data_IF_494678244146
#
_entry.id   IF_494678244146
#
_cell.length_a   1.000
_cell.length_b   1.000
_cell.length_c   1.000
_cell.angle_alpha   90.00
_cell.angle_beta   90.00
_cell.angle_gamma   90.00
#
_symmetry.space_group_name_H-M   'P 1'
#
loop_
_entity.id
_entity.type
_entity.pdbx_description
1 polymer ?
#
# COMPACT_ATOMS: atom_id res chain seq x y z
N UNK A 1 28.91 9.25 25.24
CA UNK A 1 28.27 8.42 25.63
C UNK A 1 27.04 8.59 26.10
N UNK A 2 25.77 8.45 25.07
CA UNK A 2 25.15 9.11 25.70
C UNK A 2 23.71 7.83 25.84
N UNK A 3 23.70 7.50 27.06
CA UNK A 3 23.41 6.12 27.79
C UNK A 3 21.61 5.94 27.25
N UNK A 4 21.62 4.64 26.84
CA UNK A 4 20.31 4.14 25.94
C UNK A 4 19.15 4.28 27.41
N UNK A 5 19.44 4.20 28.41
CA UNK A 5 18.48 4.63 29.96
C UNK A 5 17.53 5.61 29.42
N UNK A 6 18.08 6.71 28.20
CA UNK A 6 17.61 7.93 28.50
C UNK A 6 16.15 8.01 27.25
N UNK A 7 16.42 7.27 26.11
CA UNK A 7 15.75 6.52 25.01
C UNK A 7 14.38 5.94 25.61
N UNK A 8 14.55 4.72 26.38
CA UNK A 8 13.23 4.07 27.25
C UNK A 8 12.63 4.76 27.97
N UNK A 9 13.04 6.03 28.67
CA UNK A 9 11.77 6.26 29.18
C UNK A 9 11.30 7.70 28.48
N UNK A 10 11.46 8.56 27.56
CA UNK A 10 11.30 8.83 26.34
C UNK A 10 9.63 8.11 25.88
N UNK A 11 10.23 7.10 25.10
CA UNK A 11 9.20 6.15 24.18
C UNK A 11 8.75 5.66 25.46
N UNK A 12 8.83 5.55 27.13
CA UNK A 12 7.42 4.75 27.91
C UNK A 12 6.38 6.17 28.54
N UNK A 13 7.45 7.51 28.23
CA UNK A 13 6.44 8.99 28.46
C UNK A 13 5.55 8.54 27.22
N UNK A 14 5.54 8.82 26.34
CA UNK A 14 4.69 9.06 24.86
C UNK A 14 3.43 7.56 24.90
N UNK A 15 4.20 6.27 25.24
CA UNK A 15 3.32 5.53 25.47
C UNK A 15 1.65 5.53 27.05
N UNK A 16 2.84 6.70 28.07
CA UNK A 16 1.96 6.39 29.19
C UNK A 16 0.56 7.57 28.68
N UNK A 17 1.50 8.60 28.02
CA UNK A 17 0.45 10.25 27.60
C UNK A 17 -0.49 9.46 26.66
N UNK A 18 -0.45 8.37 25.77
CA UNK A 18 -1.36 7.83 25.10
C UNK A 18 -2.40 7.07 25.46
N UNK A 19 -2.02 6.46 27.09
CA UNK A 19 -2.95 5.76 28.18
C UNK A 19 -3.77 6.21 28.78
N UNK A 20 -2.94 7.08 29.41
CA UNK A 20 -4.13 8.52 30.22
C UNK A 20 -5.25 9.38 29.50
N UNK A 21 -4.99 9.36 28.18
CA UNK A 21 -6.17 10.13 27.24
C UNK A 21 -7.33 9.36 27.33
N UNK A 22 -6.77 7.91 27.60
CA UNK A 22 -7.77 6.45 26.82
C UNK A 22 -8.67 6.08 28.01
N UNK A 23 -8.60 6.34 29.13
CA UNK A 23 -9.61 5.76 30.52
C UNK A 23 -10.82 7.15 30.84
N UNK A 24 -10.19 8.32 30.37
CA UNK A 24 -11.20 9.51 30.95
C UNK A 24 -12.10 9.80 29.82
N UNK A 25 -12.32 9.28 28.74
CA UNK A 25 -13.57 9.35 27.43
C UNK A 25 -14.09 8.37 27.03
N UNK A 26 -14.05 7.66 28.66
CA UNK A 26 -15.48 6.14 28.49
C UNK A 26 -16.47 6.63 28.96
N UNK A 27 -17.16 7.80 29.01
CA UNK A 27 -18.44 8.86 29.56
C UNK A 27 -19.24 8.61 28.23
N UNK A 28 -20.35 8.04 27.32
CA UNK A 28 -21.14 7.72 26.80
C UNK A 28 -21.88 9.26 26.44
N UNK A 29 -22.01 9.38 24.93
CA UNK A 29 -23.09 10.33 24.48
C UNK A 29 -23.19 9.95 23.62
N UNK A 30 -24.85 10.08 23.19
CA UNK A 30 -26.11 9.20 22.03
C UNK A 30 -25.46 9.94 20.61
N UNK A 31 -25.89 8.21 19.96
CA UNK A 31 -25.71 8.41 18.55
C UNK A 31 -27.17 9.14 17.93
N UNK A 32 -27.26 10.62 17.00
CA UNK A 32 -28.18 10.57 16.52
C UNK A 32 -27.90 12.70 16.41
N UNK A 33 -26.77 12.71 15.28
CA UNK A 33 -27.22 14.04 14.20
C UNK A 33 -25.99 14.24 13.10
N UNK A 34 -26.14 14.09 12.05
CA UNK A 34 -25.07 13.74 10.81
C UNK A 34 -23.74 14.00 10.91
N UNK A 35 -22.21 13.33 11.60
CA UNK A 35 -21.69 13.83 11.06
C UNK A 35 -21.07 13.82 9.66
N UNK A 36 -20.09 14.68 9.13
CA UNK A 36 -19.76 15.13 8.05
C UNK A 36 -18.84 14.02 8.11
N UNK A 37 -19.01 13.16 6.59
CA UNK A 37 -18.21 12.02 6.32
C UNK A 37 -16.91 11.95 5.29
N UNK A 38 -15.60 11.48 5.74
CA UNK A 38 -14.79 11.49 5.05
C UNK A 38 -14.86 10.17 4.59
N UNK A 39 -14.56 9.72 2.91
CA UNK A 39 -14.37 8.47 2.16
C UNK A 39 -12.92 8.66 1.77
N UNK A 40 -12.41 7.68 1.86
CA UNK A 40 -10.86 7.63 1.15
C UNK A 40 -10.70 5.88 0.36
N UNK A 41 -10.45 5.89 -0.73
CA UNK A 41 -10.78 5.47 -1.42
C UNK A 41 -9.16 4.81 -2.04
N UNK A 42 -8.47 4.30 -1.20
CA UNK A 42 -7.29 3.90 -1.98
C UNK A 42 -7.67 2.55 -2.88
N UNK A 43 -6.49 3.07 -4.32
CA UNK A 43 -5.70 2.09 -5.48
C UNK A 43 -4.71 1.39 -5.10
N UNK A 44 -4.39 0.38 -5.57
CA UNK A 44 -2.80 -0.22 -5.84
C UNK A 44 -3.08 -0.68 -7.28
N UNK A 45 -2.29 -0.12 -8.10
CA UNK A 45 -1.88 -0.52 -9.47
C UNK A 45 -0.55 -0.60 -10.01
N UNK A 46 -0.29 -1.39 -11.20
CA UNK A 46 1.35 -1.13 -12.02
C UNK A 46 0.99 -0.44 -13.29
N UNK A 47 1.72 -0.06 -13.26
CA UNK A 47 2.24 1.15 -14.31
C UNK A 47 2.83 -0.11 -15.37
N UNK A 48 3.16 -1.02 -15.31
CA UNK A 48 3.02 -2.18 -16.84
C UNK A 48 1.94 -2.24 -17.35
N UNK A 49 0.92 -2.35 -16.23
CA UNK A 49 -0.74 -2.23 -17.04
C UNK A 49 -1.52 -1.30 -17.39
N UNK A 50 -0.60 -0.31 -17.81
CA UNK A 50 -1.18 1.06 -18.18
C UNK A 50 -1.63 1.80 -16.66
N UNK A 51 -2.20 3.26 -17.25
CA UNK A 51 -3.09 4.22 -16.12
C UNK A 51 -4.72 3.29 -15.68
N UNK A 52 -4.66 3.66 -14.35
CA UNK A 52 -5.97 3.72 -13.82
C UNK A 52 -7.01 4.07 -14.95
N UNK A 53 -8.09 3.49 -15.34
CA UNK A 53 -9.37 4.16 -16.20
C UNK A 53 -9.38 5.11 -14.98
N UNK A 54 -10.33 6.39 -15.98
CA UNK A 54 -10.38 7.67 -14.67
C UNK A 54 -12.02 7.88 -14.67
N UNK A 55 -13.06 7.00 -15.19
CA UNK A 55 -14.58 7.23 -14.90
C UNK A 55 -14.71 6.73 -13.54
N UNK A 56 -14.04 5.94 -12.43
CA UNK A 56 -14.48 5.67 -11.27
C UNK A 56 -13.70 6.60 -10.30
N UNK A 57 -12.49 7.04 -10.65
CA UNK A 57 -12.29 8.84 -9.78
C UNK A 57 -12.39 9.99 -10.10
N UNK A 58 -12.74 9.85 -11.07
CA UNK A 58 -13.78 11.51 -11.25
C UNK A 58 -15.08 11.54 -10.98
N UNK A 59 -15.35 11.16 -9.64
CA UNK A 59 -16.68 11.72 -8.80
C UNK A 59 -15.99 13.26 -8.78
N UNK A 60 -17.34 14.38 -9.44
CA UNK A 60 -17.04 15.43 -9.65
C UNK A 60 -16.11 16.59 -8.81
N UNK A 61 -16.41 15.82 -7.42
CA UNK A 61 -15.33 16.50 -5.94
C UNK A 61 -14.80 16.07 -5.78
N UNK A 62 -13.57 14.66 -6.01
CA UNK A 62 -13.06 14.03 -5.37
C UNK A 62 -11.74 14.66 -5.34
N UNK A 63 -10.66 14.56 -4.73
CA UNK A 63 -9.04 14.83 -4.25
C UNK A 63 -8.46 13.83 -4.90
N UNK A 64 -7.76 13.85 -5.65
CA UNK A 64 -6.67 13.15 -6.09
C UNK A 64 -5.40 12.72 -5.83
N UNK A 65 -4.85 12.28 -5.07
CA UNK A 65 -3.53 11.93 -5.03
C UNK A 65 -3.04 10.88 -5.50
N UNK A 66 -1.15 11.19 -6.02
CA UNK A 66 -1.07 9.92 -6.83
C UNK A 66 0.40 9.96 -6.15
N UNK A 67 1.00 8.21 -5.79
CA UNK A 67 1.94 8.19 -5.47
C UNK A 67 2.59 6.92 -6.42
N UNK A 68 4.21 7.24 -6.34
CA UNK A 68 4.99 6.22 -7.54
C UNK A 68 5.89 5.84 -6.75
N UNK A 69 5.87 4.76 -6.19
CA UNK A 69 6.91 3.44 -5.45
C UNK A 69 7.64 2.82 -6.17
N UNK A 70 7.73 3.03 -7.43
CA UNK A 70 8.86 1.97 -7.92
C UNK A 70 10.17 2.69 -7.32
N UNK A 71 10.42 3.03 -6.65
CA UNK A 71 11.56 3.78 -6.79
C UNK A 71 12.15 2.66 -5.04
N UNK A 72 10.75 2.99 -4.35
CA UNK A 72 10.92 1.58 -2.93
C UNK A 72 11.77 -0.20 -3.09
N UNK A 73 12.78 -0.40 -2.28
CA UNK A 73 13.08 -1.66 -2.43
C UNK A 73 12.60 -2.54 -2.59
N UNK A 74 12.34 -3.93 -3.41
CA UNK A 74 11.42 -4.93 -3.86
C UNK A 74 11.88 -6.35 -3.02
N UNK A 75 10.69 -6.44 -2.48
CA UNK A 75 10.48 -7.87 -1.50
C UNK A 75 11.07 -8.94 -2.20
N UNK A 76 11.58 -9.74 -1.21
CA UNK A 76 13.20 -10.44 -1.59
C UNK A 76 11.99 -11.22 -2.88
N UNK A 77 12.80 -12.18 -3.95
CA UNK A 77 12.42 -12.96 -4.75
C UNK A 77 11.47 -14.05 -4.64
N UNK A 78 11.99 -14.67 -3.51
CA UNK A 78 11.21 -16.19 -3.40
C UNK A 78 9.92 -15.72 -2.52
N UNK A 79 9.75 -14.76 -1.94
CA UNK A 79 7.82 -14.18 -1.66
C UNK A 79 7.59 -13.79 -2.46
N UNK A 80 7.87 -12.99 -3.22
CA UNK A 80 6.99 -12.33 -4.64
C UNK A 80 6.65 -13.36 -5.78
N UNK A 81 7.54 -14.75 -5.71
CA UNK A 81 7.20 -15.78 -6.64
C UNK A 81 5.79 -16.38 -6.16
N UNK A 82 5.94 -16.87 -5.28
CA UNK A 82 4.43 -17.27 -4.30
C UNK A 82 3.31 -16.54 -4.08
N UNK A 83 3.75 -15.31 -3.26
CA UNK A 83 2.80 -14.73 -3.07
C UNK A 83 2.14 -12.94 -3.86
N UNK A 84 1.35 -12.24 -3.29
CA UNK A 84 1.03 -10.84 -3.15
C UNK A 84 1.40 -9.95 -2.08
N UNK A 85 1.39 -8.51 -2.68
CA UNK A 85 1.10 -7.71 -1.22
C UNK A 85 0.07 -8.02 -0.04
N UNK A 86 -0.86 -8.99 -0.41
CA UNK A 86 -1.99 -9.54 0.74
C UNK A 86 -1.26 -10.03 1.62
N UNK A 87 -0.38 -10.98 1.38
CA UNK A 87 0.57 -11.89 2.61
C UNK A 87 0.85 -10.98 3.51
N UNK A 88 0.61 -11.54 4.90
CA UNK A 88 1.13 -11.00 5.88
C UNK A 88 2.92 -11.31 6.06
N UNK A 89 3.01 -12.06 5.33
CA UNK A 89 4.85 -12.36 5.66
C UNK A 89 5.41 -11.24 4.47
N UNK A 90 5.20 -11.55 3.06
CA UNK A 90 5.32 -10.20 2.14
C UNK A 90 5.26 -8.88 2.40
N UNK A 91 3.95 -8.66 3.23
CA UNK A 91 4.10 -7.18 4.04
C UNK A 91 4.93 -6.96 4.75
N UNK A 92 5.17 -8.13 5.77
CA UNK A 92 6.29 -7.67 7.12
C UNK A 92 7.38 -7.74 6.49
N UNK A 93 7.86 -8.30 5.52
CA UNK A 93 9.75 -7.69 5.19
C UNK A 93 9.72 -6.62 4.41
N UNK A 94 8.32 -6.68 3.51
CA UNK A 94 8.56 -4.90 3.02
C UNK A 94 8.64 -3.73 3.23
N UNK A 95 7.91 -4.41 5.13
CA UNK A 95 7.64 -2.94 5.48
C UNK A 95 8.47 -2.74 6.40
N UNK A 96 9.62 -3.56 6.93
CA UNK A 96 10.60 -3.93 7.99
C UNK A 96 11.63 -3.10 7.38
N UNK A 97 12.08 -2.31 6.05
CA UNK A 97 12.48 -1.31 5.50
C UNK A 97 12.08 0.15 5.88
N UNK A 98 13.45 0.77 6.70
CA UNK A 98 13.23 2.31 7.54
C UNK A 98 12.85 3.59 5.93
N UNK A 99 13.07 2.90 4.91
CA UNK A 99 13.05 3.85 4.04
C UNK A 99 11.30 3.49 3.27
N UNK A 100 10.87 2.07 3.45
CA UNK A 100 9.31 2.39 2.92
C UNK A 100 8.59 2.57 4.62
N UNK A 101 8.83 2.96 5.62
CA UNK A 101 8.22 3.50 6.96
C UNK A 101 8.27 4.88 6.86
N UNK A 102 9.52 5.92 6.52
CA UNK A 102 9.60 7.01 6.33
C UNK A 102 8.14 7.38 5.12
N UNK A 103 8.14 6.58 4.18
CA UNK A 103 7.52 7.19 2.64
C UNK A 103 6.27 7.01 3.02
N UNK A 104 5.39 5.51 3.91
CA UNK A 104 4.28 4.94 4.37
C UNK A 104 3.93 6.55 5.53
N UNK A 105 4.77 7.12 6.60
CA UNK A 105 4.17 7.97 7.49
C UNK A 105 4.39 9.41 6.25
N UNK A 106 5.06 9.49 5.34
CA UNK A 106 5.08 10.95 4.47
C UNK A 106 3.86 11.13 3.52
N UNK A 107 3.58 9.81 3.49
CA UNK A 107 2.48 9.62 2.41
C UNK A 107 0.89 9.77 3.19
N UNK A 108 1.04 9.65 4.75
CA UNK A 108 -0.03 9.71 5.74
C UNK A 108 -0.34 10.98 6.21
N UNK A 109 0.98 11.89 6.07
CA UNK A 109 1.04 13.13 6.44
C UNK A 109 0.49 13.68 5.62
N UNK A 110 0.69 13.53 4.56
CA UNK A 110 0.19 14.12 3.29
C UNK A 110 -1.34 14.16 2.70
N UNK A 111 -1.97 12.99 3.06
CA UNK A 111 -3.24 12.50 2.87
C UNK A 111 -4.29 13.38 4.06
N UNK A 112 -3.40 13.28 5.22
CA UNK A 112 -4.07 13.97 6.37
C UNK A 112 -4.43 15.34 6.00
N UNK A 113 -3.20 15.80 5.92
CA UNK A 113 -3.18 17.29 5.47
C UNK A 113 -3.89 17.65 4.23
N UNK A 114 -4.07 17.15 2.97
CA UNK A 114 -5.51 17.37 2.30
C UNK A 114 -6.51 17.23 2.38
N UNK A 115 -6.59 16.29 3.49
CA UNK A 115 -7.84 16.44 4.32
C UNK A 115 -8.34 17.60 4.95
N UNK A 116 -7.57 18.09 5.86
CA UNK A 116 -7.32 18.62 6.81
C UNK A 116 -7.43 20.46 5.87
N UNK A 117 -7.30 20.84 4.81
CA UNK A 117 -7.01 21.73 3.93
C UNK A 117 -8.32 21.50 3.10
N UNK A 118 -8.84 20.59 2.53
CA UNK A 118 -10.03 20.36 1.97
C UNK A 118 -11.38 20.78 2.83
N UNK A 119 -11.17 20.60 4.35
CA UNK A 119 -12.33 20.54 5.41
C UNK A 119 -12.10 22.00 5.97
N UNK A 120 -10.63 22.40 5.78
CA UNK A 120 -11.20 24.04 6.01
C UNK A 120 -11.58 24.94 4.92
N UNK A 121 -11.37 24.67 3.97
CA UNK A 121 -12.23 25.60 2.49
C UNK A 121 -13.72 25.00 2.46
N UNK A 122 -14.12 23.87 3.09
CA UNK A 122 -15.97 24.03 3.02
C UNK A 122 -16.68 24.21 4.10
N UNK A 123 -15.73 25.32 5.05
CA UNK A 123 -16.37 25.84 6.42
C UNK A 123 -16.20 27.29 5.98
N UNK A 124 -15.83 27.99 5.25
CA UNK A 124 -15.15 29.25 4.75
C UNK A 124 -16.03 29.99 3.58
N UNK A 125 -17.15 29.71 3.00
CA UNK A 125 -18.60 30.47 2.25
C UNK A 125 -19.23 31.03 2.92
N UNK A 126 -19.60 32.40 2.97
CA UNK A 126 -20.51 33.46 3.70
C UNK A 126 -21.31 32.97 2.77
N UNK A 127 -22.89 32.80 2.90
CA UNK A 127 -23.70 32.46 1.97
C UNK A 127 -24.52 33.97 1.71
N UNK A 128 -24.71 34.41 0.57
CA UNK A 128 -25.49 35.33 0.25
C UNK A 128 -26.57 34.23 -0.88
N UNK A 129 -27.78 34.51 0.16
CA UNK A 129 -28.79 34.33 -0.76
C UNK A 129 -29.50 32.48 -0.75
N UNK A 130 -30.19 32.45 -0.19
CA UNK A 130 -31.35 31.63 0.07
C UNK A 130 -31.63 30.26 -0.38
N UNK A 131 -31.47 29.33 0.49
CA UNK A 131 -32.55 28.19 0.47
C UNK A 131 -32.37 27.34 1.30
N UNK A 132 -32.62 26.63 2.17
CA UNK A 132 -32.36 25.51 2.87
C UNK A 132 -32.24 24.04 2.53
N UNK A 133 -31.27 23.58 2.43
CA UNK A 133 -30.75 22.48 2.66
C UNK A 133 -29.13 22.12 3.01
N UNK A 134 -29.04 22.07 4.33
CA UNK A 134 -27.76 22.41 4.76
C UNK A 134 -27.52 20.62 4.32
N UNK A 135 -26.60 20.32 2.85
CA UNK A 135 -25.66 19.35 2.79
C UNK A 135 -24.48 19.06 3.82
N UNK A 136 -24.20 18.41 4.50
CA UNK A 136 -23.08 18.57 5.42
C UNK A 136 -22.06 18.03 4.14
N UNK A 137 -20.87 18.78 4.19
CA UNK A 137 -19.36 18.32 3.33
C UNK A 137 -19.77 16.37 3.80
N UNK A 138 -19.94 16.36 2.57
CA UNK A 138 -18.95 14.76 2.02
C UNK A 138 -17.38 14.67 1.46
N UNK A 139 -16.51 14.41 1.95
CA UNK A 139 -15.02 14.94 1.48
C UNK A 139 -14.86 13.63 0.94
N UNK A 140 -14.63 13.42 -0.29
CA UNK A 140 -14.14 11.86 -1.14
C UNK A 140 -12.58 12.67 -1.47
N UNK A 141 -11.82 11.59 -1.57
CA UNK A 141 -10.69 11.41 -1.44
C UNK A 141 -10.15 10.13 -1.62
N UNK A 142 -9.42 10.33 -3.26
CA UNK A 142 -9.07 8.91 -4.19
C UNK A 142 -7.61 9.14 -4.06
N UNK A 143 -7.10 7.64 -3.34
CA UNK A 143 -5.04 7.92 -3.41
C UNK A 143 -4.76 6.75 -4.85
N UNK A 144 -4.19 6.99 -5.19
CA UNK A 144 -3.43 5.87 -6.34
C UNK A 144 -2.13 5.63 -5.83
N UNK A 145 -1.31 4.58 -5.68
CA UNK A 145 -0.31 4.02 -5.27
C UNK A 145 0.48 3.13 -6.64
N UNK A 146 0.95 3.41 -7.52
CA UNK A 146 1.51 2.34 -8.31
C UNK A 146 3.04 1.79 -8.02
N UNK A 147 3.21 0.74 -9.00
CA UNK A 147 4.22 0.29 -8.46
C UNK A 147 4.76 -0.47 -9.98
N UNK A 148 5.55 -1.16 -10.77
CA UNK A 148 5.81 -1.65 -11.74
C UNK A 148 4.55 -2.68 -12.33
N UNK A 149 4.28 -3.99 -11.67
CA UNK A 149 2.88 -4.81 -11.81
C UNK A 149 2.13 -4.74 -11.41
N UNK A 150 1.69 -4.11 -10.10
CA UNK A 150 0.56 -3.71 -9.58
C UNK A 150 0.48 -4.71 -8.38
N UNK A 151 1.13 -5.98 -8.05
CA UNK A 151 1.03 -7.39 -6.99
C UNK A 151 1.61 -7.32 -6.01
N UNK A 152 3.07 -6.52 -5.43
CA UNK A 152 3.62 -6.77 -4.34
C UNK A 152 3.74 -5.36 -3.80
N UNK A 153 4.57 -4.33 -4.37
CA UNK A 153 4.70 -3.61 -3.72
C UNK A 153 3.37 -2.24 -3.12
N UNK A 154 3.01 -1.98 -4.51
CA UNK A 154 2.11 -1.20 -4.14
C UNK A 154 0.50 -1.52 -3.60
N UNK A 155 0.17 -3.12 -3.95
CA UNK A 155 -0.47 -3.91 -2.29
C UNK A 155 -0.30 -3.72 -1.21
N UNK A 156 0.91 -4.22 -0.33
CA UNK A 156 1.45 -4.00 0.54
C UNK A 156 1.62 -2.67 1.17
N UNK A 157 2.10 -2.03 -0.06
CA UNK A 157 1.72 -0.18 1.00
C UNK A 157 0.55 -0.07 0.96
N UNK A 158 -0.46 0.31 0.06
CA UNK A 158 -1.99 0.49 0.36
C UNK A 158 -2.53 -0.39 1.76
N UNK A 159 -2.49 -1.62 1.44
CA UNK A 159 -2.87 -2.13 3.16
C UNK A 159 -2.39 -1.86 4.48
N UNK A 160 -1.26 -1.54 4.47
CA UNK A 160 -0.81 -0.86 5.45
C UNK A 160 -1.17 0.53 5.69
N UNK A 161 -1.33 1.22 4.80
CA UNK A 161 -1.59 2.35 4.45
C UNK A 161 -3.54 2.30 5.10
N UNK A 162 -3.68 1.70 4.63
CA UNK A 162 -5.23 1.68 4.96
C UNK A 162 -5.25 1.26 6.47
N UNK A 163 -4.72 0.42 6.91
CA UNK A 163 -4.69 0.00 8.43
C UNK A 163 -4.51 0.69 9.10
N UNK A 164 -3.45 1.77 8.71
CA UNK A 164 -2.78 3.07 9.73
C UNK A 164 -3.60 4.57 9.61
N UNK A 165 -4.59 4.56 8.56
CA UNK A 165 -5.85 5.11 8.20
C UNK A 165 -7.19 4.94 9.16
N UNK A 166 -7.30 3.46 9.35
CA UNK A 166 -8.56 3.30 10.15
C UNK A 166 -8.09 3.31 11.29
N UNK A 167 -6.84 3.63 12.04
CA UNK A 167 -6.45 3.96 13.23
C UNK A 167 -7.17 5.23 13.64
N UNK A 168 -6.74 6.08 12.64
CA UNK A 168 -6.97 7.64 13.07
C UNK A 168 -8.72 7.81 13.31
N UNK A 169 -8.68 8.00 14.41
CA UNK A 169 -10.01 8.18 15.11
C UNK A 169 -11.00 9.23 14.63
N UNK A 170 -12.10 9.25 14.45
CA UNK A 170 -12.49 10.10 14.09
C UNK A 170 -12.65 11.36 15.49
N UNK A 171 -12.09 12.57 14.51
CA UNK A 171 -11.49 13.86 15.29
C UNK A 171 -10.52 14.32 16.37
N UNK A 172 -9.39 13.39 15.71
CA UNK A 172 -8.19 13.13 16.35
C UNK A 172 -7.19 14.72 15.98
N UNK A 173 -7.24 15.44 15.35
CA UNK A 173 -6.98 16.73 15.56
C UNK A 173 -8.10 18.00 14.81
N UNK A 174 -9.22 17.48 14.53
CA UNK A 174 -10.31 18.26 13.61
C UNK A 174 -11.14 18.40 14.85
N UNK A 175 -11.55 19.51 15.47
CA UNK A 175 -12.45 19.80 16.61
C UNK A 175 -13.61 18.82 16.56
N UNK A 176 -14.53 18.49 15.17
CA UNK A 176 -15.64 18.31 14.97
C UNK A 176 -15.60 16.52 14.76
N UNK A 177 -16.48 15.99 15.05
CA UNK A 177 -16.52 14.57 15.15
C UNK A 177 -17.04 14.12 13.42
N UNK A 178 -15.91 13.79 12.99
CA UNK A 178 -16.40 13.66 11.62
C UNK A 178 -16.17 11.92 11.35
N UNK A 179 -16.83 11.01 10.13
CA UNK A 179 -16.39 10.18 10.08
C UNK A 179 -16.18 9.76 8.95
N UNK A 180 -14.94 8.59 9.46
CA UNK A 180 -13.56 7.83 8.17
C UNK A 180 -14.02 6.97 7.84
N UNK A 181 -14.42 6.61 6.48
CA UNK A 181 -14.51 5.27 5.92
C UNK A 181 -12.97 5.25 4.93
N UNK A 182 -12.63 4.23 4.94
CA UNK A 182 -11.29 3.63 4.26
C UNK A 182 -11.33 2.50 3.52
N UNK A 183 -11.78 2.23 2.00
CA UNK A 183 -11.79 1.64 1.37
C UNK A 183 -10.55 0.90 0.40
N UNK A 184 -10.34 -0.46 0.22
CA UNK A 184 -9.03 -0.82 -0.67
C UNK A 184 -9.80 -1.41 -1.65
N UNK A 185 -8.75 -1.32 -2.77
CA UNK A 185 -8.67 -1.66 -4.35
C UNK A 185 -7.54 -1.86 -4.93
N UNK A 186 -8.04 -2.78 -5.98
CA UNK A 186 -6.30 -3.79 -6.10
C UNK A 186 -6.51 -3.87 -7.32
N UNK A 187 -6.31 -3.26 -8.63
CA UNK A 187 -6.55 -3.24 -9.74
C UNK A 187 -6.02 -4.96 -10.33
N UNK A 188 -4.59 -5.04 -10.25
CA UNK A 188 -3.60 -6.16 -10.87
C UNK A 188 -3.85 -7.81 -10.11
N UNK A 189 -5.02 -7.67 -9.31
CA UNK A 189 -5.42 -8.79 -8.33
C UNK A 189 -6.72 -9.26 -8.67
N UNK A 190 -7.78 -8.93 -9.27
CA UNK A 190 -8.54 -9.43 -9.88
C UNK A 190 -8.38 -10.46 -10.73
N UNK A 191 -7.69 -9.71 -11.71
CA UNK A 191 -7.32 -10.91 -12.68
C UNK A 191 -7.02 -11.93 -12.44
N UNK A 192 -6.00 -12.24 -11.38
CA UNK A 192 -5.81 -14.12 -10.84
C UNK A 192 -6.70 -14.98 -10.45
N UNK A 193 -7.79 -14.68 -10.47
CA UNK A 193 -9.13 -15.22 -10.25
C UNK A 193 -9.04 -16.00 -8.71
N UNK A 194 -10.83 -16.10 -8.43
CA UNK A 194 -10.63 -17.07 -6.63
C UNK A 194 -10.42 -18.11 -7.09
N UNK A 195 -8.94 -18.42 -6.65
CA UNK A 195 -8.72 -19.68 -6.38
C UNK A 195 -8.76 -19.93 -4.80
N UNK A 196 -9.78 -20.12 -4.42
CA UNK A 196 -10.24 -20.47 -2.88
C UNK A 196 -9.72 -20.65 -2.25
N UNK A 197 -9.96 -20.04 -0.66
CA UNK A 197 -9.15 -20.49 0.96
C UNK A 197 -9.14 -22.49 0.59
N UNK A 198 -8.09 -23.10 0.98
CA UNK A 198 -7.70 -24.16 0.90
C UNK A 198 -6.66 -24.79 1.66
N UNK A 199 -6.49 -24.57 3.17
CA UNK A 199 -5.70 -25.18 3.48
C UNK A 199 -3.96 -25.49 3.82
N UNK A 200 -3.13 -24.60 5.14
CA UNK A 200 -2.12 -25.04 5.82
C UNK A 200 -2.16 -26.87 5.78
N UNK A 201 -1.56 -27.46 4.52
CA UNK A 201 -1.46 -28.38 4.87
C UNK A 201 -0.03 -28.82 4.95
N UNK A 202 0.17 -29.12 6.36
CA UNK A 202 1.10 -29.58 7.35
C UNK A 202 1.54 -31.06 6.59
N UNK A 203 1.94 -31.46 6.03
CA UNK A 203 2.68 -32.98 5.67
C UNK A 203 3.92 -32.94 6.25
N UNK A 204 4.36 -33.07 7.40
CA UNK A 204 5.73 -33.86 8.22
C UNK A 204 5.08 -35.00 8.04
N UNK A 205 6.41 -35.73 7.11
CA UNK A 205 6.63 -37.07 7.61
C UNK A 205 8.06 -37.49 7.07
N UNK A 206 8.96 -37.82 7.48
CA UNK A 206 10.27 -38.15 7.96
C UNK A 206 10.49 -39.66 6.69
N UNK A 207 11.52 -39.77 6.18
CA UNK A 207 12.22 -40.76 6.10
C UNK A 207 12.70 -41.53 4.74
N UNK A 208 13.62 -41.13 4.39
CA UNK A 208 14.74 -42.08 3.48
C UNK A 208 15.26 -41.15 2.42
N UNK A 209 16.69 -41.55 2.64
CA UNK A 209 17.93 -41.59 1.95
C UNK A 209 18.13 -41.70 -0.01
N UNK A 210 18.95 -41.16 -0.26
CA UNK A 210 19.76 -41.45 -1.82
C UNK A 210 18.87 -41.18 -2.61
N UNK A 211 19.13 -40.33 -3.34
CA UNK A 211 20.00 -40.33 -4.83
C UNK A 211 20.61 -39.24 -5.10
N UNK A 212 22.27 -39.16 -5.75
CA UNK A 212 22.37 -38.31 -6.34
C UNK A 212 21.83 -38.51 -7.64
N UNK A 213 22.45 -37.21 -8.62
CA UNK A 213 22.39 -37.02 -9.98
C UNK A 213 20.93 -36.40 -10.36
N UNK A 214 21.23 -34.91 -10.79
CA UNK A 214 20.72 -34.72 -12.10
C UNK A 214 21.24 -33.00 -11.78
N UNK A 215 22.87 -33.21 -12.10
CA UNK A 215 23.38 -31.78 -12.72
C UNK A 215 23.48 -32.11 -14.60
N UNK A 216 22.74 -31.31 -15.03
CA UNK A 216 23.23 -30.93 -17.08
C UNK A 216 22.04 -31.34 -17.57
N UNK A 217 21.70 -30.23 -17.50
CA UNK A 217 20.57 -30.05 -19.30
C UNK A 217 19.93 -28.69 -19.29
N UNK A 218 20.65 -27.53 -19.50
CA UNK A 218 20.42 -26.18 -20.28
C UNK A 218 21.42 -25.20 -20.43
N UNK A 219 22.34 -26.10 -21.27
CA UNK A 219 23.98 -25.05 -21.87
C UNK A 219 23.97 -25.20 -23.09
N UNK A 220 23.29 -26.35 -24.00
CA UNK A 220 23.88 -26.33 -24.92
C UNK A 220 22.87 -25.84 -26.41
N UNK A 221 21.93 -24.60 -25.88
CA UNK A 221 21.42 -24.30 -27.47
C UNK A 221 22.35 -22.66 -27.70
N UNK A 222 22.44 -22.34 -26.97
CA UNK A 222 23.96 -20.95 -27.21
C UNK A 222 24.85 -21.43 -27.51
N UNK A 223 25.28 -22.32 -27.58
CA UNK A 223 26.83 -22.80 -28.14
C UNK A 223 26.96 -23.41 -30.16
N UNK A 224 25.37 -23.30 -30.32
CA UNK A 224 25.55 -23.94 -31.60
C UNK A 224 25.34 -22.68 -32.53
N UNK A 225 25.00 -21.65 -32.25
CA UNK A 225 24.97 -20.63 -33.04
C UNK A 225 26.11 -19.50 -33.67
N UNK A 226 27.47 -19.99 -32.49
CA UNK A 226 28.11 -18.67 -32.79
C UNK A 226 29.15 -19.68 -33.23
N UNK A 227 29.49 -21.15 -33.81
CA UNK A 227 30.39 -21.83 -34.74
C UNK A 227 29.95 -21.49 -35.98
N UNK A 228 28.81 -20.86 -36.62
CA UNK A 228 28.21 -20.98 -38.17
C UNK A 228 29.01 -19.78 -38.36
N UNK A 229 29.17 -19.05 -37.62
CA UNK A 229 29.83 -17.62 -38.22
C UNK A 229 30.86 -17.28 -38.26
N UNK A 230 32.12 -18.59 -38.27
CA UNK A 230 33.64 -18.30 -37.82
C UNK A 230 34.08 -19.01 -39.26
N UNK A 231 33.51 -19.62 -40.34
CA UNK A 231 33.46 -20.46 -41.42
C UNK A 231 33.25 -19.48 -42.80
N UNK A 232 32.69 -18.34 -42.71
CA UNK A 232 32.34 -17.45 -44.05
C UNK A 232 33.64 -16.29 -44.53
N UNK A 233 34.34 -16.27 -43.93
CA UNK A 233 35.46 -14.70 -44.38
C UNK A 233 37.07 -15.38 -44.88
N UNK A 234 37.39 -16.59 -44.82
CA UNK A 234 38.90 -17.29 -45.43
C UNK A 234 39.07 -17.71 -46.84
N UNK A 235 37.88 -17.62 -47.71
CA UNK A 235 37.32 -18.29 -48.92
C UNK A 235 36.89 -17.47 -49.93
N UNK A 236 37.50 -16.29 -49.79
CA UNK A 236 37.57 -14.85 -50.87
C UNK A 236 38.92 -13.93 -50.56
N UNK A 237 39.65 -15.02 -50.83
CA UNK A 237 41.22 -14.11 -50.83
C UNK A 237 42.24 -15.35 -51.01
N UNK A 238 42.09 -16.07 -52.33
CA UNK A 238 42.88 -16.81 -53.19
C UNK A 238 41.98 -16.80 -54.72
N UNK A 239 42.22 -15.65 -55.60
CA UNK A 239 42.35 -15.79 -56.77
C UNK A 239 42.87 -14.43 -57.51
#
# INVERSE_FOLDING_TARGET
QISEARIDYEIKIIIRLNLQWFSRWAASKPESSGRPSITVSLYSFGRGNGPLATPEIQEQNSILLCYNIRHLLNPPRNLRIMTTGLSPRLRKEFLKNEIVGSFLERTQGGIVNSLKTSWASSFREPKSHGNDTHQKPNISLVVTVCCEEGRHRSVAFVEELAKRLSLLRDGADMSNSWKLSVTTFHRDLEALGSVSNGSDMIVSQHVGKSSAESKREKGNYARRLNQKNRNRYEDVMVQ
#
